data_IF_550159574603
#
_entry.id   IF_550159574603
#
_cell.length_a   1.000
_cell.length_b   1.000
_cell.length_c   1.000
_cell.angle_alpha   90.00
_cell.angle_beta   90.00
_cell.angle_gamma   90.00
#
_symmetry.space_group_name_H-M   'P 1'
#
loop_
_entity.id
_entity.type
_entity.pdbx_description
1 polymer ?
#
# COMPACT_ATOMS: atom_id res chain seq x y z
N UNK A 1 13.67 0.34 11.35
CA UNK A 1 13.49 -1.24 11.14
C UNK A 1 13.14 -1.57 10.04
N UNK A 2 13.72 -2.59 9.09
CA UNK A 2 13.56 -2.52 7.99
C UNK A 2 12.00 -3.74 7.90
N UNK A 3 11.14 -3.43 6.39
CA UNK A 3 9.94 -3.61 6.78
C UNK A 3 10.36 -3.86 4.56
N UNK A 4 9.70 -5.30 4.47
CA UNK A 4 9.39 -6.00 3.52
C UNK A 4 7.84 -5.77 2.80
N UNK A 5 7.47 -5.45 1.63
CA UNK A 5 6.27 -5.25 1.08
C UNK A 5 6.03 -5.70 0.26
N UNK A 6 4.72 -6.46 -0.26
CA UNK A 6 4.65 -7.06 -1.38
C UNK A 6 3.10 -7.10 -1.54
N UNK A 7 2.39 -7.08 -2.48
CA UNK A 7 1.22 -6.75 -3.31
C UNK A 7 0.86 -8.24 -3.55
N UNK A 8 -0.43 -9.14 -3.37
CA UNK A 8 -1.10 -10.02 -3.84
C UNK A 8 -2.13 -9.72 -5.04
N UNK A 9 -2.28 -10.54 -5.66
CA UNK A 9 -3.54 -9.95 -6.89
C UNK A 9 -3.27 -10.16 -8.24
N UNK A 10 -4.21 -9.81 -8.93
CA UNK A 10 -4.44 -9.71 -10.59
C UNK A 10 -3.47 -8.23 -10.54
N UNK A 11 -4.06 -6.67 -10.18
CA UNK A 11 -3.74 -5.36 -10.39
C UNK A 11 -4.62 -5.02 -9.46
N UNK A 12 -2.99 -3.76 -9.09
CA UNK A 12 -4.08 -2.90 -7.47
C UNK A 12 -5.14 -1.58 -8.72
N UNK A 13 -6.20 -2.08 -7.62
CA UNK A 13 -7.13 -1.22 -8.34
C UNK A 13 -8.54 -1.67 -8.99
N UNK A 14 -8.17 -2.98 -9.94
CA UNK A 14 -9.09 -3.74 -10.96
C UNK A 14 -9.81 -4.60 -9.93
N UNK A 15 -9.42 -5.25 -9.25
CA UNK A 15 -10.28 -6.65 -8.52
C UNK A 15 -9.53 -6.41 -6.74
N UNK A 16 -9.98 -7.59 -6.13
CA UNK A 16 -9.36 -7.69 -4.82
C UNK A 16 -8.21 -8.44 -4.89
N UNK A 17 -7.36 -7.31 -3.96
CA UNK A 17 -5.64 -7.74 -3.86
C UNK A 17 -5.47 -7.39 -2.03
N UNK A 18 -4.86 -7.73 -2.37
CA UNK A 18 -3.83 -7.43 -0.40
C UNK A 18 -2.62 -6.73 -0.67
N UNK A 19 -2.43 -5.92 0.16
CA UNK A 19 -1.20 -5.67 0.17
C UNK A 19 -0.34 -5.67 1.43
N UNK A 20 0.27 -6.53 1.68
CA UNK A 20 0.92 -7.04 2.69
C UNK A 20 2.62 -6.56 3.23
N UNK A 21 2.76 -6.16 4.69
CA UNK A 21 4.26 -5.68 4.82
C UNK A 21 4.35 -6.96 6.53
N UNK A 22 5.64 -6.57 6.34
CA UNK A 22 6.34 -7.62 7.20
C UNK A 22 7.82 -6.99 8.04
N UNK A 23 8.06 -7.53 8.86
CA UNK A 23 9.21 -6.65 10.02
C UNK A 23 10.33 -8.24 9.49
N UNK A 24 10.15 -9.19 8.84
CA UNK A 24 11.36 -10.11 8.47
C UNK A 24 11.47 -10.65 10.02
N UNK A 25 11.06 -10.54 11.12
CA UNK A 25 10.76 -10.93 12.36
C UNK A 25 9.89 -11.55 12.84
N UNK A 26 8.23 -11.42 12.48
CA UNK A 26 6.91 -12.44 12.99
C UNK A 26 6.26 -11.24 12.83
N UNK A 27 6.50 -9.94 12.79
CA UNK A 27 5.27 -9.16 12.45
C UNK A 27 4.99 -8.99 10.94
N UNK A 28 3.91 -9.16 11.04
CA UNK A 28 2.58 -9.63 9.32
C UNK A 28 1.72 -8.23 9.83
N UNK A 29 1.37 -7.70 9.07
CA UNK A 29 0.24 -6.92 8.64
C UNK A 29 -0.21 -6.87 7.11
N UNK A 30 -1.53 -7.08 6.94
CA UNK A 30 -2.04 -6.83 5.63
C UNK A 30 -3.39 -6.79 5.26
N UNK A 31 -3.34 -5.69 4.34
CA UNK A 31 -4.99 -5.01 3.78
C UNK A 31 -5.46 -5.48 2.97
N UNK A 32 -6.68 -5.63 2.95
CA UNK A 32 -7.48 -6.30 2.28
C UNK A 32 -7.83 -5.27 1.04
N UNK A 33 -8.11 -5.31 -0.35
CA UNK A 33 -8.67 -4.06 -0.95
C UNK A 33 -9.43 -4.33 -1.48
N UNK A 34 -10.71 -4.02 -1.02
CA UNK A 34 -11.91 -4.78 -1.94
C UNK A 34 -12.92 -3.69 -2.70
N UNK A 35 -13.01 -4.49 -3.78
CA UNK A 35 -13.96 -3.81 -4.95
C UNK A 35 -14.99 -2.44 -4.46
N UNK A 36 -15.68 -2.92 -3.34
CA UNK A 36 -15.91 -1.40 -2.91
C UNK A 36 -15.65 -0.12 -2.42
N UNK A 37 -13.88 -0.50 -2.30
CA UNK A 37 -13.32 0.44 -1.68
C UNK A 37 -12.66 1.14 -3.04
N UNK A 38 -12.50 0.05 -3.81
CA UNK A 38 -12.25 0.69 -5.33
C UNK A 38 -13.14 1.16 -6.40
N UNK A 39 -14.42 1.10 -5.99
CA UNK A 39 -15.12 1.64 -6.47
C UNK A 39 -15.27 3.49 -5.73
N UNK A 40 -15.37 3.73 -5.14
CA UNK A 40 -15.29 4.73 -4.20
C UNK A 40 -14.39 5.39 -4.39
N UNK A 41 -13.02 4.63 -4.35
CA UNK A 41 -11.86 5.60 -5.15
C UNK A 41 -12.10 6.44 -6.42
N UNK A 42 -12.60 5.83 -7.29
CA UNK A 42 -12.41 5.96 -8.55
C UNK A 42 -13.28 6.91 -8.73
N UNK A 43 -15.18 6.67 -8.08
CA UNK A 43 -15.84 6.94 -8.01
C UNK A 43 -15.48 8.75 -7.41
N UNK A 44 -15.01 8.95 -6.08
CA UNK A 44 -14.60 10.20 -5.63
C UNK A 44 -13.05 10.57 -6.67
N UNK A 45 -12.13 10.18 -7.54
CA UNK A 45 -11.15 10.56 -8.09
C UNK A 45 -11.94 11.43 -9.43
N UNK A 46 -12.97 10.73 -10.04
CA UNK A 46 -13.76 11.31 -11.16
C UNK A 46 -14.39 12.63 -10.63
N UNK A 47 -15.16 12.50 -9.39
CA UNK A 47 -15.45 13.73 -8.49
C UNK A 47 -14.56 15.01 -8.48
N UNK A 48 -12.84 14.94 -8.85
CA UNK A 48 -11.87 15.96 -8.85
C UNK A 48 -12.05 15.95 -6.74
N UNK A 49 -11.83 15.05 -5.95
CA UNK A 49 -12.23 14.41 -4.91
C UNK A 49 -10.40 14.59 -4.68
N UNK A 50 -9.25 14.06 -5.16
CA UNK A 50 -7.79 14.43 -4.82
C UNK A 50 -6.88 15.32 -5.98
N UNK A 51 -5.61 14.96 -5.38
CA UNK A 51 -4.66 15.85 -5.59
C UNK A 51 -4.07 15.60 -6.96
N UNK A 52 -4.50 14.36 -8.00
CA UNK A 52 -4.41 14.28 -9.17
C UNK A 52 -5.65 14.21 -10.10
N UNK A 53 -5.47 14.57 -11.17
CA UNK A 53 -6.95 15.20 -12.09
C UNK A 53 -7.00 13.59 -12.59
N UNK A 54 -8.44 13.31 -12.77
CA UNK A 54 -8.96 12.29 -13.53
C UNK A 54 -8.32 12.16 -14.85
N UNK A 55 -8.04 10.95 -15.19
CA UNK A 55 -7.92 10.30 -16.90
C UNK A 55 -7.56 9.27 -16.92
N UNK A 56 -7.35 8.30 -17.89
CA UNK A 56 -7.17 6.96 -18.39
C UNK A 56 -5.65 7.23 -18.35
N UNK A 57 -4.94 8.04 -19.02
CA UNK A 57 -3.36 8.44 -18.72
C UNK A 57 -2.92 8.25 -17.41
N UNK A 58 -3.83 9.08 -16.41
CA UNK A 58 -3.54 9.56 -15.05
C UNK A 58 -3.52 8.43 -14.03
N UNK A 59 -4.40 6.95 -14.63
CA UNK A 59 -4.39 5.81 -13.85
C UNK A 59 -3.26 4.98 -13.53
N UNK A 60 -1.97 5.11 -13.49
CA UNK A 60 -0.98 4.43 -13.48
C UNK A 60 -0.65 4.55 -12.00
N UNK A 61 -0.82 6.43 -12.23
CA UNK A 61 0.12 7.86 -11.45
C UNK A 61 -1.30 7.10 -10.16
N UNK A 62 -2.39 7.31 -10.50
CA UNK A 62 -3.78 7.35 -9.17
C UNK A 62 -3.27 5.79 -8.14
N UNK A 63 -2.96 4.94 -8.97
CA UNK A 63 -2.41 3.62 -8.48
C UNK A 63 -1.37 3.48 -7.21
N UNK A 64 -0.22 4.31 -7.73
CA UNK A 64 0.81 4.94 -7.44
C UNK A 64 0.77 5.65 -6.01
N UNK A 65 -0.18 6.82 -5.66
CA UNK A 65 -0.74 7.27 -4.99
C UNK A 65 -1.45 6.18 -3.68
N UNK A 66 -2.70 5.86 -4.14
CA UNK A 66 -2.88 4.49 -3.61
C UNK A 66 -2.35 3.74 -2.92
N UNK A 67 -1.47 3.36 -3.51
CA UNK A 67 -0.05 2.23 -3.00
C UNK A 67 0.06 3.03 -2.09
N UNK A 68 1.02 3.79 -1.94
CA UNK A 68 1.82 4.63 -1.21
C UNK A 68 0.80 4.93 -0.14
N UNK A 69 -0.57 5.31 -0.33
CA UNK A 69 -1.06 5.49 1.03
C UNK A 69 -1.98 4.33 1.87
N UNK A 70 -1.93 3.50 0.96
CA UNK A 70 -2.10 1.85 2.18
C UNK A 70 -0.74 1.63 2.98
N UNK A 71 0.25 1.94 2.06
CA UNK A 71 1.92 1.41 2.93
C UNK A 71 1.66 2.57 4.55
N UNK A 72 1.41 3.64 4.20
CA UNK A 72 1.10 4.70 5.09
C UNK A 72 0.27 4.18 6.11
N UNK A 73 -0.88 3.89 5.87
CA UNK A 73 -1.58 3.41 6.76
C UNK A 73 -1.26 2.18 7.77
N UNK A 74 -0.67 1.09 7.03
CA UNK A 74 0.08 0.36 7.55
C UNK A 74 1.15 0.25 8.15
N UNK A 75 1.58 1.47 7.60
CA UNK A 75 3.14 1.57 9.34
C UNK A 75 2.64 2.65 9.90
N UNK A 76 1.55 3.56 9.89
CA UNK A 76 0.87 4.42 10.99
C UNK A 76 0.51 3.44 12.16
N UNK A 77 -0.27 2.17 11.77
CA UNK A 77 -0.83 1.06 12.72
C UNK A 77 0.57 0.18 14.01
N UNK A 78 1.50 0.30 12.87
CA UNK A 78 3.26 -0.39 13.13
C UNK A 78 3.75 0.75 13.75
N UNK A 79 3.21 1.86 13.97
CA UNK A 79 4.17 2.88 14.55
C UNK A 79 5.81 2.78 15.06
N UNK A 80 6.49 2.63 13.78
CA UNK A 80 8.02 2.74 14.05
C UNK A 80 8.30 3.69 14.11
N UNK A 81 9.54 4.63 14.56
CA UNK A 81 10.07 5.54 14.69
C UNK A 81 11.18 5.65 13.44
N UNK A 82 11.67 4.70 13.27
CA UNK A 82 12.37 4.79 11.68
C UNK A 82 11.90 3.72 10.53
N UNK A 83 12.24 3.26 9.57
CA UNK A 83 12.34 2.48 8.80
C UNK A 83 12.88 2.70 7.28
N UNK A 84 13.42 0.97 7.28
CA UNK A 84 13.80 1.02 6.03
C UNK A 84 13.42 0.19 5.20
N UNK A 85 12.67 0.48 3.70
CA UNK A 85 11.68 -0.40 3.05
C UNK A 85 12.10 -1.02 1.67
N UNK A 86 11.64 -1.87 1.37
CA UNK A 86 12.43 -3.13 0.27
C UNK A 86 10.47 -3.92 -0.19
N UNK A 87 10.38 -2.78 -1.29
CA UNK A 87 8.74 -2.55 -1.63
C UNK A 87 9.22 -3.83 -3.33
N UNK A 88 7.95 -4.93 -3.06
CA UNK A 88 7.78 -5.11 -4.93
C UNK A 88 7.96 -3.96 -6.04
N UNK A 89 8.01 -4.42 -7.27
CA UNK A 89 7.60 -4.06 -8.20
C UNK A 89 6.67 -3.98 -9.00
N UNK A 90 5.37 -4.36 -8.61
CA UNK A 90 4.13 -4.05 -8.77
C UNK A 90 3.62 -3.43 -9.85
N UNK A 91 4.14 -1.98 -9.20
CA UNK A 91 3.90 -0.83 -10.41
C UNK A 91 5.00 -0.48 -10.96
N UNK A 92 5.27 -1.06 -12.00
CA UNK A 92 6.41 -1.07 -12.76
C UNK A 92 6.50 0.91 -13.66
N UNK A 93 7.42 1.42 -13.87
CA UNK A 93 7.55 2.48 -14.22
C UNK A 93 7.13 3.90 -13.44
N UNK A 94 6.32 3.33 -12.22
CA UNK A 94 5.97 4.53 -10.74
C UNK A 94 6.65 4.06 -9.71
N UNK A 95 8.06 3.56 -9.48
CA UNK A 95 8.88 3.33 -8.33
C UNK A 95 9.66 4.83 -7.78
N UNK A 96 9.36 5.77 -8.64
CA UNK A 96 10.43 7.25 -8.47
C UNK A 96 9.02 8.25 -7.59
N UNK A 97 7.98 7.65 -8.06
CA UNK A 97 6.46 8.39 -7.73
C UNK A 97 6.27 8.17 -6.38
N UNK A 98 6.51 6.48 -6.29
CA UNK A 98 5.81 5.93 -4.94
C UNK A 98 6.94 6.37 -4.21
N UNK A 99 8.17 6.34 -4.58
CA UNK A 99 9.41 6.78 -3.70
C UNK A 99 8.79 8.18 -3.11
N UNK A 100 9.09 9.23 -4.05
CA UNK A 100 9.21 10.89 -3.33
C UNK A 100 7.84 10.70 -2.45
N UNK A 101 6.83 10.19 -2.78
CA UNK A 101 5.51 10.18 -2.15
C UNK A 101 5.25 9.54 -0.53
N UNK A 102 6.29 8.96 -0.62
CA UNK A 102 6.69 7.54 0.69
C UNK A 102 7.50 8.64 1.56
N UNK A 103 8.77 9.07 0.88
CA UNK A 103 9.29 10.23 1.69
C UNK A 103 8.34 11.54 2.49
N UNK A 104 8.06 11.89 1.61
CA UNK A 104 7.15 12.59 1.49
C UNK A 104 6.20 12.91 2.44
N UNK A 105 5.58 11.78 3.03
CA UNK A 105 4.28 11.51 3.45
C UNK A 105 4.91 10.52 4.81
N UNK A 106 5.32 10.05 5.02
CA UNK A 106 6.36 9.29 5.74
C UNK A 106 6.95 10.71 7.08
N UNK A 107 7.50 11.41 6.28
CA UNK A 107 8.04 12.01 6.94
C UNK A 107 7.09 13.19 7.46
N UNK A 108 6.37 13.53 6.94
CA UNK A 108 5.81 15.43 6.85
C UNK A 108 4.55 15.02 7.68
N UNK A 109 3.48 13.61 7.30
CA UNK A 109 2.63 13.18 7.99
C UNK A 109 2.84 12.57 9.03
N UNK A 110 3.13 11.38 9.49
CA UNK A 110 3.43 10.35 10.17
C UNK A 110 4.77 10.49 11.07
N UNK A 111 5.51 11.55 10.67
CA UNK A 111 6.90 11.92 11.69
C UNK A 111 7.89 10.69 11.75
N UNK A 112 7.69 9.89 10.56
CA UNK A 112 8.51 8.70 10.91
C UNK A 112 10.31 8.68 10.17
N UNK A 113 10.92 8.66 10.29
CA UNK A 113 12.64 8.85 9.52
C UNK A 113 12.33 7.98 8.37
N UNK A 114 12.48 8.03 6.87
CA UNK A 114 13.16 7.10 6.08
C UNK A 114 14.45 6.83 6.21
N UNK A 115 15.10 5.80 6.29
CA UNK A 115 16.52 5.60 6.50
C UNK A 115 16.73 5.17 4.76
N UNK A 116 15.88 3.85 3.77
CA UNK A 116 16.06 3.67 2.73
C UNK A 116 15.04 3.48 2.23
N UNK A 117 14.39 3.29 0.52
CA UNK A 117 13.53 2.61 -0.18
C UNK A 117 14.09 2.12 -1.08
N UNK A 118 13.96 0.41 -1.34
CA UNK A 118 14.85 -0.46 -2.46
C UNK A 118 13.16 -1.03 -3.22
N UNK A 119 14.00 -0.91 -4.04
CA UNK A 119 12.60 -2.01 -5.03
C UNK A 119 13.21 -3.03 -5.46
N UNK A 120 12.76 -4.61 -5.28
CA UNK A 120 13.42 -5.81 -5.36
C UNK A 120 11.80 -6.92 -5.39
N UNK A 121 12.33 -8.24 -5.88
CA UNK A 121 11.51 -8.91 -5.59
C UNK A 121 11.46 -9.66 -4.88
N UNK A 122 10.09 -10.03 -3.99
CA UNK A 122 9.63 -10.68 -2.93
C UNK A 122 9.55 -11.96 -2.69
N UNK A 123 9.54 -12.72 -4.00
CA UNK A 123 8.83 -13.47 -4.73
C UNK A 123 10.09 -15.03 -3.15
N UNK A 124 9.10 -15.69 -2.80
CA UNK A 124 9.31 -16.68 -1.76
C UNK A 124 9.85 -15.95 -0.62
N UNK A 125 10.22 -14.81 -0.17
CA UNK A 125 10.15 -14.48 0.94
C UNK A 125 8.85 -14.48 2.01
N UNK A 126 8.47 -13.98 3.49
CA UNK A 126 7.60 -14.51 4.40
C UNK A 126 6.90 -13.45 3.44
N UNK A 127 6.45 -11.99 3.18
CA UNK A 127 5.76 -11.25 3.08
C UNK A 127 5.16 -11.24 1.88
N UNK A 128 5.38 -12.30 0.81
CA UNK A 128 4.96 -12.82 -0.32
C UNK A 128 3.87 -13.90 0.02
N UNK A 129 4.41 -15.24 0.65
CA UNK A 129 3.83 -16.01 1.20
C UNK A 129 2.51 -15.64 1.63
N UNK A 130 2.39 -15.08 2.71
CA UNK A 130 1.29 -13.90 3.62
C UNK A 130 0.45 -13.30 2.46
N UNK A 131 1.12 -12.26 1.82
CA UNK A 131 0.32 -11.34 1.32
C UNK A 131 -0.45 -12.94 0.19
N UNK A 132 0.13 -13.70 -0.22
CA UNK A 132 -0.88 -14.64 -0.91
C UNK A 132 -1.71 -15.40 -0.29
N UNK A 133 -0.97 -15.87 1.22
CA UNK A 133 -2.39 -16.72 1.87
C UNK A 133 -3.40 -15.45 2.60
N UNK A 134 -3.22 -14.41 2.60
CA UNK A 134 -4.48 -13.69 2.78
C UNK A 134 -5.20 -13.03 1.80
N UNK A 135 -4.48 -13.36 0.32
CA UNK A 135 -5.65 -13.11 -0.60
C UNK A 135 -6.41 -14.18 -0.98
N UNK A 136 -5.86 -15.20 -0.63
CA UNK A 136 -6.77 -16.47 -0.75
C UNK A 136 -7.77 -16.73 0.54
N UNK A 137 -7.71 -15.69 1.40
CA UNK A 137 -8.47 -16.35 2.59
C UNK A 137 -10.08 -14.95 2.31
N UNK A 138 -10.89 -15.99 2.05
CA UNK A 138 -12.40 -15.54 1.77
C UNK A 138 -13.38 -14.94 3.01
N UNK A 139 -12.68 -15.43 4.03
CA UNK A 139 -13.21 -15.18 5.35
C UNK A 139 -12.68 -13.64 6.22
N UNK A 140 -11.55 -13.27 5.73
CA UNK A 140 -11.15 -12.63 6.69
C UNK A 140 -10.52 -13.16 7.99
N UNK A 141 -10.49 -14.13 7.81
CA UNK A 141 -9.92 -14.63 9.46
C UNK A 141 -8.53 -14.42 10.27
N UNK A 142 -7.63 -14.14 9.39
CA UNK A 142 -6.16 -14.07 9.95
C UNK A 142 -5.76 -13.02 10.53
N UNK A 143 -5.59 -12.99 11.80
CA UNK A 143 -5.06 -12.09 12.83
C UNK A 143 -4.21 -10.58 12.21
N UNK A 144 -3.85 -10.98 11.47
CA UNK A 144 -2.46 -10.25 10.95
C UNK A 144 -3.18 -9.07 9.67
N UNK A 145 -4.79 -9.03 9.74
CA UNK A 145 -5.27 -7.72 8.91
C UNK A 145 -5.76 -6.65 9.91
N UNK A 146 -5.47 -5.71 9.12
CA UNK A 146 -5.84 -3.92 9.46
C UNK A 146 -6.69 -3.63 8.59
N UNK A 147 -7.83 -3.24 9.56
CA UNK A 147 -9.36 -2.73 8.90
C UNK A 147 -9.20 -1.36 8.95
N UNK A 148 -8.77 -1.11 7.44
CA UNK A 148 -7.97 0.54 6.51
C UNK A 148 -9.58 1.20 6.25
N UNK A 149 -9.91 1.89 6.61
CA UNK A 149 -11.68 2.56 5.85
C UNK A 149 -10.62 3.69 4.53
N UNK A 150 -11.38 3.93 3.75
CA UNK A 150 -11.60 4.49 2.74
C UNK A 150 -10.95 5.71 3.52
N UNK A 151 -11.73 6.58 4.38
CA UNK A 151 -11.14 8.05 4.79
C UNK A 151 -10.02 7.83 5.03
N UNK A 152 -9.53 6.68 6.11
CA UNK A 152 -7.65 6.70 6.39
C UNK A 152 -7.38 7.04 5.16
N UNK A 153 -7.76 5.95 3.99
CA UNK A 153 -6.58 5.85 2.39
C UNK A 153 -6.44 7.41 1.96
N UNK A 154 -7.48 7.99 2.07
CA UNK A 154 -8.08 9.33 1.52
C UNK A 154 -7.54 10.74 1.90
N UNK A 155 -7.30 10.34 3.07
CA UNK A 155 -6.63 11.77 4.37
C UNK A 155 -5.03 11.85 3.58
N UNK A 156 -4.19 10.42 2.87
CA UNK A 156 -2.94 10.87 2.49
C UNK A 156 -3.10 10.99 0.62
N UNK A 157 -4.86 10.76 -0.24
CA UNK A 157 -4.38 11.68 -1.19
C UNK A 157 -5.00 12.72 -1.74
N UNK A 158 -5.16 13.40 -0.46
CA UNK A 158 -5.54 15.23 -0.58
C UNK A 158 -4.67 15.67 -0.29
#
# INVERSE_FOLDING_TARGET
>A
MKFQIDLSGTDLLKNDSVLAISDCKGLIRGFQIKQNIIDSLFTNWAKGGYSCRYSNRGEGFFKAMVYSSIICCLLEFINPKEVELEICRDLRFHENNIKQRLEKLLRKKLMIKVNSIKFGCMKGTDVDNYAYLMFKDNYNLLPTYVNISLKEIERFLV
#
